data_IF_656455323427
#
_entry.id   IF_656455323427
#
_cell.length_a   1.000
_cell.length_b   1.000
_cell.length_c   1.000
_cell.angle_alpha   90.00
_cell.angle_beta   90.00
_cell.angle_gamma   90.00
#
_symmetry.space_group_name_H-M   'P 1'
#
loop_
_entity.id
_entity.type
_entity.pdbx_description
1 polymer ?
#
# COMPACT_ATOMS: atom_id res chain seq x y z
N UNK A 1 60.44 -18.97 21.68
CA UNK A 1 61.23 -19.32 22.81
C UNK A 1 60.78 -18.66 23.75
N UNK A 2 60.43 -19.40 25.10
CA UNK A 2 60.21 -19.15 26.51
C UNK A 2 60.85 -17.90 26.53
N UNK A 3 60.08 -17.28 27.46
CA UNK A 3 60.43 -16.55 28.80
C UNK A 3 59.37 -15.41 29.25
N UNK A 4 58.84 -16.24 30.85
CA UNK A 4 58.08 -15.41 31.26
C UNK A 4 58.84 -14.92 32.58
N UNK A 5 58.92 -13.65 33.18
CA UNK A 5 58.61 -13.26 34.63
C UNK A 5 58.98 -11.96 35.05
N UNK A 6 57.72 -12.28 36.13
CA UNK A 6 57.72 -11.22 36.92
C UNK A 6 57.70 -9.54 36.88
N UNK A 7 56.85 -8.39 37.70
CA UNK A 7 56.15 -8.61 39.08
C UNK A 7 56.81 -7.58 39.31
N UNK A 8 55.22 -7.07 40.06
CA UNK A 8 55.87 -5.87 41.00
C UNK A 8 54.30 -4.52 40.83
N UNK A 9 54.43 -4.33 42.54
CA UNK A 9 52.66 -4.16 42.93
C UNK A 9 52.84 -2.54 43.35
N UNK A 10 51.65 -1.99 43.46
CA UNK A 10 51.58 -0.99 43.96
C UNK A 10 49.99 0.23 44.26
N UNK A 11 49.35 -0.28 44.73
CA UNK A 11 48.46 0.07 45.48
C UNK A 11 47.66 1.45 45.50
N UNK A 12 46.15 1.79 45.13
CA UNK A 12 45.56 2.48 46.06
C UNK A 12 44.03 2.57 45.89
N UNK A 13 42.72 2.40 47.06
CA UNK A 13 41.67 3.10 46.53
C UNK A 13 40.22 1.77 46.80
N UNK A 14 39.90 0.90 47.39
CA UNK A 14 38.68 1.72 48.50
C UNK A 14 37.63 1.89 47.68
N UNK A 15 36.61 1.33 47.34
CA UNK A 15 35.51 0.68 48.40
C UNK A 15 34.18 1.06 47.93
N UNK A 16 33.41 0.02 47.64
CA UNK A 16 32.29 -0.93 48.04
C UNK A 16 31.68 -0.40 49.14
N UNK A 17 30.19 -0.19 49.13
CA UNK A 17 29.06 -0.46 49.72
C UNK A 17 27.72 -0.63 49.63
N UNK A 18 27.17 -1.64 49.18
CA UNK A 18 25.47 -1.76 49.45
C UNK A 18 24.87 -1.65 50.66
N UNK A 19 23.85 -1.17 50.91
CA UNK A 19 23.67 -1.70 52.36
C UNK A 19 21.92 -0.57 52.43
N UNK A 20 20.81 -1.55 52.95
CA UNK A 20 19.52 -1.81 53.07
C UNK A 20 19.32 -1.06 53.94
N UNK A 21 17.78 -0.09 54.02
CA UNK A 21 17.49 0.58 55.16
C UNK A 21 15.66 0.75 54.65
N UNK A 22 14.74 0.14 55.24
CA UNK A 22 13.51 0.99 55.73
C UNK A 22 13.06 1.44 56.83
N UNK A 23 12.54 2.81 56.88
CA UNK A 23 11.45 3.40 57.52
C UNK A 23 11.17 4.54 56.90
N UNK A 24 9.74 4.63 56.71
CA UNK A 24 8.46 4.71 58.36
C UNK A 24 8.29 6.30 57.70
N UNK A 25 6.72 6.75 58.02
CA UNK A 25 6.20 7.81 58.42
C UNK A 25 6.39 9.26 57.61
N UNK A 26 5.27 9.87 57.93
CA UNK A 26 3.78 10.18 57.95
C UNK A 26 3.83 11.52 57.72
N UNK A 27 2.24 11.97 57.19
CA UNK A 27 1.60 12.72 56.96
C UNK A 27 2.03 14.50 56.68
N UNK A 28 1.64 14.70 55.71
CA UNK A 28 1.10 16.16 55.69
C UNK A 28 0.12 16.52 54.76
N UNK A 29 -0.98 16.58 54.83
CA UNK A 29 -2.10 16.73 53.94
C UNK A 29 -2.25 18.52 53.73
N UNK A 30 -1.77 18.39 52.53
CA UNK A 30 -2.25 19.99 51.77
C UNK A 30 -3.40 19.29 51.36
N UNK A 31 -4.84 20.02 51.63
CA UNK A 31 -5.56 19.87 50.87
C UNK A 31 -6.16 21.33 49.99
N UNK A 32 -6.82 21.15 49.11
CA UNK A 32 -7.75 22.54 48.12
C UNK A 32 -7.01 22.82 47.47
N UNK A 33 -6.83 22.82 45.65
CA UNK A 33 -7.16 23.30 44.67
C UNK A 33 -8.12 21.95 43.63
N UNK A 34 -9.30 21.27 43.80
CA UNK A 34 -10.12 20.80 42.85
C UNK A 34 -11.30 21.13 43.00
N UNK A 35 -11.21 22.68 42.34
CA UNK A 35 -12.33 22.96 41.73
C UNK A 35 -12.67 24.47 40.52
N UNK A 36 -12.28 24.04 39.51
CA UNK A 36 -12.18 24.48 38.30
C UNK A 36 -11.40 23.69 36.95
N UNK A 37 -12.40 23.76 35.99
CA UNK A 37 -12.32 22.99 34.47
C UNK A 37 -12.07 21.65 34.40
N UNK A 38 -13.49 21.54 34.57
CA UNK A 38 -13.70 20.15 33.77
C UNK A 38 -15.46 20.04 33.63
N UNK A 39 -15.15 21.15 32.20
CA UNK A 39 -16.49 21.45 31.82
C UNK A 39 -15.76 21.55 29.97
N UNK A 40 -15.11 20.77 29.01
CA UNK A 40 -14.84 20.85 28.12
C UNK A 40 -16.10 19.66 27.65
N UNK A 41 -17.23 19.25 27.30
CA UNK A 41 -18.21 18.41 26.85
C UNK A 41 -17.37 18.76 25.13
N UNK A 42 -17.59 17.16 24.81
CA UNK A 42 -17.37 17.24 23.35
C UNK A 42 -18.57 16.95 22.95
N UNK A 43 -18.65 18.31 21.95
CA UNK A 43 -19.60 18.35 20.33
C UNK A 43 -19.28 17.58 19.85
N UNK A 44 -19.69 16.41 19.55
CA UNK A 44 -19.72 15.50 18.58
C UNK A 44 -20.73 16.20 17.22
N UNK A 45 -20.11 16.95 16.54
CA UNK A 45 -20.69 18.00 15.27
C UNK A 45 -20.73 16.90 14.88
N UNK A 46 -22.00 16.23 14.35
CA UNK A 46 -22.99 15.16 13.63
C UNK A 46 -22.84 16.50 12.28
N UNK A 47 -22.38 15.44 11.09
CA UNK A 47 -22.20 16.38 9.79
C UNK A 47 -23.67 15.74 9.50
N UNK A 48 -24.46 16.86 9.66
CA UNK A 48 -25.89 17.32 9.65
C UNK A 48 -25.66 17.46 7.82
N UNK A 49 -26.54 16.74 7.15
CA UNK A 49 -26.89 17.05 5.23
C UNK A 49 -26.66 19.07 5.57
N UNK A 50 -25.52 19.22 4.69
CA UNK A 50 -25.66 20.45 4.31
C UNK A 50 -26.85 20.71 3.36
N UNK A 51 -28.12 20.67 4.12
CA UNK A 51 -29.27 21.42 2.71
C UNK A 51 -28.14 22.62 2.12
N UNK A 52 -27.71 22.14 0.82
CA UNK A 52 -27.35 23.54 0.17
C UNK A 52 -28.71 23.83 -0.53
N UNK A 53 -29.15 24.83 -0.05
CA UNK A 53 -30.70 25.46 -0.57
C UNK A 53 -30.10 26.12 -1.93
N UNK A 54 -31.55 26.31 -2.38
CA UNK A 54 -31.88 26.06 -4.03
C UNK A 54 -30.72 27.11 -4.45
N UNK A 55 -29.71 26.27 -5.53
CA UNK A 55 -28.62 27.16 -6.68
C UNK A 55 -29.14 28.41 -6.91
N UNK A 56 -28.70 29.88 -6.18
CA UNK A 56 -28.31 31.09 -6.51
C UNK A 56 -28.26 31.05 -7.82
N UNK A 57 -29.76 31.79 -8.92
CA UNK A 57 -29.12 32.13 -10.10
C UNK A 57 -28.37 33.45 -10.52
N UNK A 58 -27.27 33.46 -9.95
CA UNK A 58 -26.47 34.59 -10.09
C UNK A 58 -26.10 34.34 -11.59
N UNK A 59 -25.95 35.19 -12.37
CA UNK A 59 -24.85 35.34 -13.39
C UNK A 59 -23.75 34.92 -13.56
N UNK A 60 -23.11 34.34 -14.07
CA UNK A 60 -21.93 33.74 -14.09
C UNK A 60 -21.09 35.05 -14.31
N UNK A 61 -20.26 35.73 -13.74
CA UNK A 61 -19.38 36.65 -13.78
C UNK A 61 -18.26 35.83 -14.33
N UNK A 62 -17.99 35.42 -15.54
CA UNK A 62 -16.69 35.25 -16.24
C UNK A 62 -15.73 35.31 -15.35
N UNK A 63 -14.92 34.16 -14.93
CA UNK A 63 -13.88 34.05 -14.20
C UNK A 63 -12.70 34.25 -14.92
N UNK A 64 -12.01 35.55 -14.33
CA UNK A 64 -10.62 35.42 -15.01
C UNK A 64 -9.95 34.07 -15.40
N UNK A 65 -9.08 33.78 -16.29
CA UNK A 65 -8.77 32.16 -16.92
C UNK A 65 -7.75 31.72 -15.97
N UNK A 66 -7.83 30.94 -15.48
CA UNK A 66 -7.11 30.15 -14.35
C UNK A 66 -5.69 30.54 -15.00
N UNK A 67 -4.84 31.01 -13.91
CA UNK A 67 -3.27 31.02 -14.33
C UNK A 67 -3.10 29.66 -15.23
N UNK A 68 -2.05 29.69 -15.76
CA UNK A 68 -1.46 28.11 -16.78
C UNK A 68 -0.37 27.71 -15.72
N UNK A 69 -1.60 26.51 -15.26
CA UNK A 69 -0.43 25.69 -14.14
C UNK A 69 0.69 25.03 -15.28
N UNK A 70 1.72 25.02 -14.74
CA UNK A 70 2.66 24.46 -15.38
C UNK A 70 2.26 23.11 -15.67
N UNK A 71 2.02 23.08 -16.98
CA UNK A 71 1.65 21.53 -17.63
C UNK A 71 3.25 21.23 -17.56
N UNK A 72 3.45 20.19 -16.57
CA UNK A 72 4.65 18.94 -16.57
C UNK A 72 5.54 19.44 -17.84
N UNK A 73 6.81 19.39 -17.82
CA UNK A 73 7.09 19.58 -18.72
C UNK A 73 8.42 17.54 -19.38
N UNK A 74 7.81 17.01 -18.35
CA UNK A 74 8.28 15.75 -19.07
C UNK A 74 7.65 15.12 -20.04
N UNK A 75 8.27 14.65 -21.17
CA UNK A 75 7.79 14.10 -22.49
C UNK A 75 7.05 12.74 -21.85
N UNK A 76 6.30 12.39 -22.55
CA UNK A 76 5.73 11.06 -22.00
C UNK A 76 6.48 10.10 -22.52
N UNK A 77 6.59 9.33 -21.61
CA UNK A 77 7.53 7.98 -22.14
C UNK A 77 6.82 7.46 -23.70
N UNK A 78 7.68 6.79 -24.38
CA UNK A 78 6.97 5.97 -25.21
C UNK A 78 6.11 4.51 -24.80
N UNK A 79 5.16 4.65 -25.25
CA UNK A 79 4.27 3.25 -24.66
C UNK A 79 4.51 2.78 -25.37
N UNK A 80 4.51 1.83 -24.20
CA UNK A 80 5.42 0.43 -24.53
C UNK A 80 3.65 -0.90 -24.87
N UNK A 81 4.50 -2.17 -26.05
CA UNK A 81 3.51 -2.61 -26.26
C UNK A 81 3.70 -3.89 -25.35
N UNK A 82 2.90 -3.72 -24.22
CA UNK A 82 2.65 -4.71 -22.81
C UNK A 82 2.59 -6.20 -23.71
N UNK A 83 1.46 -5.99 -23.93
CA UNK A 83 0.86 -7.72 -24.75
C UNK A 83 2.15 -8.68 -25.33
N UNK A 84 2.88 -7.53 -25.93
CA UNK A 84 4.12 -8.31 -26.99
C UNK A 84 5.06 -8.53 -26.31
N UNK A 85 5.41 -7.68 -24.76
CA UNK A 85 6.25 -7.62 -23.94
C UNK A 85 5.87 -9.34 -23.19
N UNK A 86 4.54 -9.39 -22.72
CA UNK A 86 4.74 -10.61 -21.45
C UNK A 86 5.14 -11.53 -22.60
N UNK A 87 4.33 -11.12 -24.04
CA UNK A 87 4.68 -12.87 -24.71
C UNK A 87 5.57 -12.94 -24.82
N UNK A 88 6.93 -12.49 -25.37
CA UNK A 88 8.04 -12.81 -25.66
C UNK A 88 8.46 -12.91 -24.58
N UNK A 89 8.44 -12.61 -23.20
CA UNK A 89 9.05 -12.63 -21.88
C UNK A 89 9.34 -14.03 -21.49
N UNK A 90 10.24 -15.00 -21.65
CA UNK A 90 10.45 -16.46 -20.96
C UNK A 90 10.46 -16.69 -19.50
N UNK A 91 10.43 -15.57 -19.12
CA UNK A 91 9.85 -15.59 -17.39
C UNK A 91 8.55 -15.91 -17.34
N UNK A 92 7.94 -15.84 -17.77
CA UNK A 92 5.74 -15.72 -17.71
C UNK A 92 5.74 -16.66 -18.48
N UNK A 93 5.17 -18.07 -17.43
CA UNK A 93 4.31 -18.95 -17.75
C UNK A 93 3.52 -19.29 -18.46
N UNK A 94 3.88 -20.49 -19.65
CA UNK A 94 3.56 -20.95 -20.53
C UNK A 94 1.79 -20.74 -20.62
N UNK A 95 1.28 -21.50 -19.53
CA UNK A 95 -0.15 -21.37 -19.19
C UNK A 95 -0.86 -19.66 -19.67
N UNK A 96 -0.21 -18.75 -18.82
CA UNK A 96 -0.37 -17.45 -18.30
C UNK A 96 -0.03 -16.76 -20.05
N UNK A 97 0.62 -17.67 -20.77
CA UNK A 97 0.13 -16.78 -21.99
C UNK A 97 -0.57 -17.20 -23.31
N UNK A 98 -0.83 -18.44 -23.02
CA UNK A 98 -2.14 -18.71 -23.59
C UNK A 98 -3.26 -18.30 -23.42
N UNK A 99 -3.26 -17.97 -22.00
CA UNK A 99 -4.82 -17.48 -20.87
C UNK A 99 -4.12 -16.05 -21.41
N UNK A 100 -3.66 -15.62 -21.92
CA UNK A 100 -3.48 -14.04 -22.67
C UNK A 100 -4.40 -13.52 -23.63
N UNK A 101 -5.76 -13.11 -23.33
CA UNK A 101 -5.78 -13.03 -24.77
C UNK A 101 -7.14 -11.97 -24.96
N UNK A 102 -7.10 -11.14 -25.87
CA UNK A 102 -8.04 -10.15 -25.78
C UNK A 102 -9.73 -10.19 -25.03
N UNK A 103 -10.37 -9.32 -24.39
CA UNK A 103 -11.51 -9.57 -23.46
C UNK A 103 -12.68 -9.06 -24.75
N UNK A 104 -12.40 -8.14 -25.56
CA UNK A 104 -13.12 -7.74 -26.73
C UNK A 104 -12.68 -7.28 -27.66
N UNK A 105 -12.57 -7.51 -28.80
CA UNK A 105 -11.73 -6.87 -30.12
C UNK A 105 -10.22 -7.29 -30.01
N UNK A 106 -9.28 -6.56 -29.84
CA UNK A 106 -7.95 -6.06 -29.71
C UNK A 106 -7.61 -5.71 -27.89
N UNK A 107 -8.84 -5.27 -27.15
CA UNK A 107 -8.17 -5.13 -26.00
C UNK A 107 -8.15 -6.28 -24.86
N UNK A 108 -6.63 -6.26 -24.66
CA UNK A 108 -6.79 -7.00 -23.46
C UNK A 108 -6.24 -6.78 -22.21
N UNK A 109 -6.53 -7.51 -21.21
CA UNK A 109 -6.78 -7.54 -19.59
C UNK A 109 -5.76 -6.64 -18.77
N UNK A 110 -4.73 -6.00 -19.35
CA UNK A 110 -3.49 -5.13 -19.13
C UNK A 110 -3.43 -4.10 -19.08
N UNK A 111 -3.03 -3.74 -17.43
CA UNK A 111 -2.63 -2.73 -17.10
C UNK A 111 -1.42 -2.55 -17.23
N UNK A 112 -1.05 -0.91 -17.23
CA UNK A 112 0.75 -0.42 -17.19
C UNK A 112 1.13 0.63 -16.50
N UNK A 113 1.54 0.58 -15.70
CA UNK A 113 2.35 1.64 -14.92
C UNK A 113 3.58 2.10 -15.51
N UNK A 114 4.08 3.27 -15.12
CA UNK A 114 5.09 4.16 -15.27
C UNK A 114 6.13 4.83 -14.19
N UNK A 115 7.22 4.55 -13.71
CA UNK A 115 7.60 5.03 -12.68
C UNK A 115 9.39 4.10 -12.11
N UNK A 116 9.98 5.44 -11.48
CA UNK A 116 11.47 4.85 -11.07
C UNK A 116 11.04 3.74 -9.97
N UNK A 117 11.50 2.64 -9.98
CA UNK A 117 11.88 1.88 -9.17
C UNK A 117 13.45 1.38 -9.29
N UNK A 118 13.79 0.97 -10.05
CA UNK A 118 15.20 0.47 -10.42
C UNK A 118 15.99 1.67 -10.65
N UNK A 119 17.42 1.31 -10.75
CA UNK A 119 18.81 2.25 -11.01
C UNK A 119 18.90 2.08 -12.61
N UNK A 120 17.93 2.07 -13.38
CA UNK A 120 17.39 1.87 -14.91
C UNK A 120 17.81 3.29 -15.57
N UNK A 121 18.11 3.74 -16.65
CA UNK A 121 18.12 4.83 -17.45
C UNK A 121 16.70 5.19 -17.76
N UNK A 122 15.80 4.14 -17.99
CA UNK A 122 14.52 5.20 -18.07
C UNK A 122 13.38 4.65 -17.06
N UNK A 123 11.89 4.94 -16.79
CA UNK A 123 11.27 4.63 -16.19
C UNK A 123 11.14 2.95 -16.34
N UNK A 124 11.18 2.36 -15.03
CA UNK A 124 10.78 0.81 -15.37
C UNK A 124 9.22 1.06 -15.48
N UNK A 125 8.35 -0.04 -16.57
CA UNK A 125 6.97 -0.44 -16.64
C UNK A 125 6.58 -1.96 -15.50
N UNK A 126 5.75 -1.51 -14.73
CA UNK A 126 4.81 -2.23 -13.87
C UNK A 126 3.12 -2.62 -14.95
N UNK A 127 3.46 -4.61 -15.48
CA UNK A 127 2.68 -4.26 -16.12
C UNK A 127 1.93 -5.77 -15.23
N UNK A 128 0.71 -5.24 -14.55
CA UNK A 128 -0.75 -6.38 -14.47
C UNK A 128 -1.67 -7.06 -15.54
N UNK A 129 -1.39 -8.33 -15.36
CA UNK A 129 -2.13 -9.28 -16.39
C UNK A 129 -3.61 -9.45 -15.45
N UNK A 130 -4.85 -9.21 -16.19
CA UNK A 130 -6.15 -9.30 -14.87
C UNK A 130 -6.94 -10.31 -15.62
N UNK A 131 -8.00 -10.82 -15.57
CA UNK A 131 -9.42 -11.29 -15.73
C UNK A 131 -10.15 -10.46 -16.71
N UNK A 132 -10.80 -10.79 -17.56
CA UNK A 132 -11.48 -10.02 -18.45
C UNK A 132 -12.85 -9.72 -17.54
N UNK A 133 -12.96 -10.42 -16.88
CA UNK A 133 -14.57 -10.40 -16.21
C UNK A 133 -14.70 -9.81 -15.42
N UNK A 134 -13.94 -9.55 -14.00
CA UNK A 134 -13.71 -9.73 -12.86
C UNK A 134 -12.79 -8.44 -12.24
N UNK A 135 -11.87 -8.42 -14.02
CA UNK A 135 -10.57 -7.65 -13.41
C UNK A 135 -9.94 -7.94 -12.05
N UNK A 136 -9.98 -9.34 -11.95
CA UNK A 136 -8.72 -9.89 -10.75
C UNK A 136 -7.93 -9.71 -11.33
N UNK A 137 -6.75 -9.41 -10.67
CA UNK A 137 -5.33 -9.25 -11.13
C UNK A 137 -4.44 -10.91 -11.18
N UNK A 138 -3.77 -11.44 -11.84
CA UNK A 138 -3.62 -12.87 -12.02
C UNK A 138 -1.93 -12.68 -12.09
N UNK A 139 -1.33 -12.09 -12.60
CA UNK A 139 -0.13 -11.83 -12.70
C UNK A 139 0.45 -10.38 -12.65
N UNK A 140 1.34 -10.07 -12.10
CA UNK A 140 2.52 -8.54 -11.84
C UNK A 140 3.58 -9.36 -12.36
N UNK A 141 4.30 -7.99 -13.05
CA UNK A 141 5.69 -8.18 -13.65
C UNK A 141 6.35 -6.71 -13.66
N UNK A 142 7.76 -6.42 -13.52
CA UNK A 142 8.12 -5.50 -13.19
C UNK A 142 9.37 -5.51 -14.66
N UNK A 143 9.49 -4.42 -15.50
CA UNK A 143 10.27 -4.45 -16.51
C UNK A 143 10.97 -3.11 -16.68
N UNK A 144 12.41 -3.33 -16.90
CA UNK A 144 13.73 -2.50 -16.68
C UNK A 144 14.20 -2.64 -18.34
N UNK A 145 14.14 -1.41 -18.55
CA UNK A 145 15.00 -0.94 -19.56
C UNK A 145 16.92 -1.13 -19.30
N UNK A 146 17.37 -1.75 -20.70
CA UNK A 146 18.49 -2.23 -20.74
C UNK A 146 19.47 -1.08 -21.51
N UNK A 147 20.78 -1.03 -21.61
CA UNK A 147 21.76 -0.10 -22.26
C UNK A 147 21.04 -0.53 -23.60
N UNK A 148 20.66 -1.69 -24.40
CA UNK A 148 20.61 -1.80 -25.81
C UNK A 148 18.93 -1.21 -26.28
N UNK A 149 18.56 -0.84 -25.08
CA UNK A 149 17.02 -0.12 -25.38
C UNK A 149 15.56 -1.19 -24.97
N UNK A 150 16.03 -2.32 -25.05
CA UNK A 150 15.22 -3.62 -24.63
C UNK A 150 14.87 -3.70 -23.31
N UNK A 151 13.67 -3.97 -23.10
CA UNK A 151 13.04 -4.49 -21.91
C UNK A 151 13.03 -5.20 -21.35
N UNK A 152 13.86 -5.38 -20.01
CA UNK A 152 13.87 -7.21 -19.28
C UNK A 152 12.95 -6.80 -17.75
N UNK A 153 12.57 -8.29 -17.52
CA UNK A 153 11.64 -8.69 -16.87
C UNK A 153 12.75 -9.05 -15.49
N UNK A 154 12.73 -7.99 -14.19
CA UNK A 154 13.63 -7.84 -12.75
C UNK A 154 12.54 -8.36 -11.67
N UNK A 155 10.92 -8.38 -12.09
CA UNK A 155 10.07 -8.77 -11.01
C UNK A 155 9.14 -9.73 -11.71
N UNK A 156 8.70 -10.94 -10.87
CA UNK A 156 7.03 -11.94 -11.84
C UNK A 156 7.02 -12.32 -10.64
N UNK A 157 4.97 -12.22 -10.34
CA UNK A 157 4.27 -12.36 -9.52
C UNK A 157 3.29 -13.29 -10.48
N UNK A 158 3.06 -14.85 -10.04
CA UNK A 158 2.24 -15.47 -10.99
C UNK A 158 1.04 -15.76 -9.60
N UNK A 159 0.30 -15.20 -9.22
CA UNK A 159 -0.54 -15.75 -8.07
C UNK A 159 -2.03 -15.42 -7.96
N UNK A 160 -2.76 -16.09 -7.78
CA UNK A 160 -4.54 -15.36 -7.99
C UNK A 160 -4.22 -14.19 -6.96
N UNK A 161 -5.49 -13.34 -7.66
CA UNK A 161 -5.94 -11.76 -6.94
C UNK A 161 -4.34 -11.11 -6.36
N UNK A 162 -3.56 -11.12 -7.41
CA UNK A 162 -2.20 -10.14 -7.52
C UNK A 162 -1.93 -8.51 -7.88
N UNK A 163 -1.93 -7.75 -7.54
CA UNK A 163 -1.80 -6.74 -8.23
C UNK A 163 -0.33 -5.52 -7.64
N UNK A 164 -0.23 -5.26 -8.66
CA UNK A 164 1.58 -4.55 -8.82
C UNK A 164 1.41 -2.93 -8.90
N UNK A 165 1.70 -1.96 -7.76
CA UNK A 165 2.02 -0.71 -7.92
C UNK A 165 2.97 -0.28 -7.57
N UNK A 166 3.32 1.26 -8.06
CA UNK A 166 4.31 2.13 -7.46
C UNK A 166 4.15 3.67 -6.65
N UNK A 167 4.51 2.52 -5.35
CA UNK A 167 4.23 3.96 -4.41
C UNK A 167 6.26 4.52 -3.99
N UNK A 168 5.98 5.91 -4.06
CA UNK A 168 7.61 6.29 -3.81
C UNK A 168 8.65 6.04 -4.50
N UNK A 169 8.66 5.14 -5.18
CA UNK A 169 9.62 4.01 -5.75
C UNK A 169 10.23 2.81 -5.43
N UNK A 170 8.93 2.51 -4.89
CA UNK A 170 9.35 0.95 -3.87
C UNK A 170 7.48 0.30 -5.09
N UNK A 171 8.34 -1.17 -5.10
CA UNK A 171 7.32 -2.00 -5.62
C UNK A 171 6.38 -2.20 -4.44
N UNK A 172 4.75 -1.86 -4.39
CA UNK A 172 3.98 -2.34 -3.45
C UNK A 172 3.27 -3.39 -4.34
N UNK A 173 2.85 -4.83 -3.87
CA UNK A 173 2.24 -6.21 -4.75
C UNK A 173 1.45 -6.43 -3.69
N UNK A 174 -0.19 -6.24 -3.60
CA UNK A 174 -0.99 -6.34 -3.07
C UNK A 174 -1.40 -7.78 -4.01
N UNK A 175 -1.93 -8.86 -2.40
CA UNK A 175 -2.55 -9.99 -2.90
C UNK A 175 -4.03 -10.72 -2.12
N UNK A 176 -5.04 -10.37 -2.61
CA UNK A 176 -6.31 -10.76 -1.80
C UNK A 176 -6.49 -11.78 -1.68
N UNK A 177 -6.25 -12.05 0.28
CA UNK A 177 -6.86 -13.71 0.10
C UNK A 177 -8.62 -14.22 0.73
N UNK A 178 -8.26 -15.32 0.10
CA UNK A 178 -10.15 -15.59 0.11
C UNK A 178 -9.68 -16.91 1.20
N UNK A 179 -10.68 -16.78 2.03
CA UNK A 179 -11.13 -17.73 2.61
C UNK A 179 -11.94 -19.36 1.77
N UNK A 180 -12.40 -20.37 2.23
CA UNK A 180 -12.65 -21.22 1.20
C UNK A 180 -14.49 -20.78 0.90
N UNK A 181 -15.06 -19.82 1.56
CA UNK A 181 -16.42 -19.80 1.08
C UNK A 181 -16.61 -17.93 0.75
N UNK A 182 -15.27 -17.88 0.28
CA UNK A 182 -15.64 -16.28 -0.32
C UNK A 182 -16.09 -16.11 -1.88
N UNK A 183 -16.61 -15.12 -1.54
CA UNK A 183 -16.91 -14.85 -3.23
C UNK A 183 -15.83 -13.87 -3.68
N UNK A 184 -15.56 -14.11 -5.37
CA UNK A 184 -14.70 -13.41 -5.87
C UNK A 184 -14.58 -12.04 -5.36
N UNK A 185 -15.73 -11.01 -5.58
CA UNK A 185 -15.97 -9.83 -4.51
C UNK A 185 -15.86 -9.25 -3.28
N UNK A 186 -15.65 -10.46 -2.52
CA UNK A 186 -15.55 -10.07 -0.99
C UNK A 186 -14.28 -11.27 -0.39
N UNK A 187 -13.15 -10.58 -0.68
CA UNK A 187 -12.06 -11.22 0.00
C UNK A 187 -11.83 -11.30 1.77
N UNK A 188 -11.38 -12.44 2.30
CA UNK A 188 -11.42 -12.28 3.76
C UNK A 188 -10.37 -11.44 4.24
N UNK A 189 -9.21 -11.20 3.27
CA UNK A 189 -8.47 -10.23 3.87
C UNK A 189 -7.38 -9.71 3.15
N UNK A 190 -5.87 -9.31 3.21
CA UNK A 190 -4.64 -9.29 2.06
C UNK A 190 -3.78 -9.11 2.23
N UNK A 191 -2.34 -9.65 1.81
CA UNK A 191 -0.98 -9.47 1.65
C UNK A 191 -0.64 -8.40 1.19
N UNK A 192 0.11 -7.22 2.01
CA UNK A 192 0.91 -6.21 1.33
C UNK A 192 2.08 -6.36 1.05
N UNK A 193 3.44 -6.18 0.42
CA UNK A 193 4.23 -6.23 0.53
C UNK A 193 5.17 -5.32 -0.25
N UNK A 194 5.59 -4.67 0.37
CA UNK A 194 6.69 -3.28 -0.32
C UNK A 194 8.07 -4.05 -0.45
N UNK A 195 8.33 -3.59 -1.77
CA UNK A 195 9.89 -4.51 -2.56
C UNK A 195 10.64 -3.22 -2.60
N UNK A 196 11.81 -2.87 -2.37
CA UNK A 196 12.85 -2.01 -2.90
C UNK A 196 13.81 -2.52 -3.68
N UNK A 197 13.88 -1.70 -4.46
CA UNK A 197 15.31 -2.24 -5.27
C UNK A 197 16.76 -2.11 -4.65
N UNK A 198 17.34 -3.17 -4.86
CA UNK A 198 18.82 -3.34 -4.03
C UNK A 198 19.73 -4.26 -4.87
N UNK A 199 20.76 -4.07 -4.73
CA UNK A 199 21.81 -4.92 -5.26
C UNK A 199 21.36 -5.54 -6.75
N UNK A 200 20.70 -4.98 -7.24
CA UNK A 200 20.14 -5.30 -8.42
C UNK A 200 19.01 -6.49 -8.91
N UNK A 201 18.14 -6.54 -7.98
CA UNK A 201 17.02 -7.18 -7.43
C UNK A 201 16.16 -6.52 -6.53
N UNK A 202 14.61 -7.09 -6.58
CA UNK A 202 13.96 -6.55 -5.33
C UNK A 202 13.64 -7.29 -4.29
N UNK A 203 14.24 -6.39 -3.61
CA UNK A 203 13.88 -7.16 -1.77
C UNK A 203 13.12 -6.70 -1.44
N UNK A 204 12.02 -7.59 -0.21
CA UNK A 204 11.17 -7.28 0.53
C UNK A 204 11.65 -6.36 1.56
N UNK A 205 11.15 -5.19 2.35
CA UNK A 205 11.50 -4.42 3.40
C UNK A 205 10.34 -4.36 4.27
N UNK A 206 9.16 -4.65 4.14
CA UNK A 206 8.30 -5.00 4.51
C UNK A 206 6.72 -5.22 3.95
N UNK A 207 5.70 -6.15 4.97
CA UNK A 207 4.77 -7.30 4.70
C UNK A 207 3.71 -6.51 5.85
N UNK A 208 2.29 -6.04 5.31
CA UNK A 208 1.38 -6.17 6.23
C UNK A 208 0.51 -7.57 5.41
N UNK A 209 -0.31 -7.58 6.79
CA UNK A 209 -1.37 -8.48 6.37
C UNK A 209 -2.84 -8.01 7.42
N UNK A 210 -3.75 -7.96 6.17
CA UNK A 210 -5.13 -7.58 6.79
C UNK A 210 -6.16 -8.26 6.84
N UNK A 211 -6.98 -8.72 8.10
CA UNK A 211 -7.78 -9.03 8.19
C UNK A 211 -9.21 -8.58 7.30
N UNK A 212 -9.75 -8.86 6.87
CA UNK A 212 -11.68 -7.81 6.69
C UNK A 212 -12.48 -8.31 7.56
N UNK A 213 -13.27 -7.88 8.05
CA UNK A 213 -14.87 -8.31 8.31
C UNK A 213 -15.95 -8.60 7.66
N UNK A 214 -16.23 -9.65 8.12
CA UNK A 214 -17.16 -10.73 7.60
C UNK A 214 -18.69 -9.58 7.04
N UNK A 215 -18.71 -9.06 8.39
CA UNK A 215 -19.91 -8.65 8.73
C UNK A 215 -20.67 -7.89 7.44
N UNK A 216 -20.00 -7.50 6.12
CA UNK A 216 -20.12 -7.32 4.77
C UNK A 216 -20.46 -8.38 4.03
N UNK A 217 -20.85 -9.04 4.04
CA UNK A 217 -21.15 -10.05 2.73
C UNK A 217 -22.11 -11.52 3.17
N UNK A 218 -22.68 -11.57 4.15
CA UNK A 218 -23.40 -13.03 4.51
C UNK A 218 -24.50 -12.27 3.58
N UNK A 219 -24.92 -12.69 2.69
CA UNK A 219 -25.86 -12.07 1.57
C UNK A 219 -27.27 -13.42 1.62
N UNK A 220 -27.83 -12.55 3.18
CA UNK A 220 -28.90 -12.67 3.37
C UNK A 220 -29.46 -11.80 3.60
N UNK A 221 -29.11 -10.40 2.56
CA UNK A 221 -30.19 -9.21 3.10
C UNK A 221 -31.24 -9.74 1.91
N UNK A 222 -32.37 -10.09 2.29
CA UNK A 222 -33.40 -10.32 1.52
C UNK A 222 -33.96 -8.60 1.09
N UNK A 223 -33.57 -8.82 -0.52
CA UNK A 223 -34.17 -7.12 -0.74
C UNK A 223 -35.79 -6.75 -0.48
N UNK A 224 -36.15 -6.25 -0.21
CA UNK A 224 -37.20 -5.33 -0.01
C UNK A 224 -37.92 -5.49 -1.36
N UNK A 225 -39.07 -6.23 -1.17
CA UNK A 225 -39.89 -6.05 -2.41
C UNK A 225 -40.50 -4.49 -2.76
N UNK A 226 -39.85 -3.93 -4.07
CA UNK A 226 -41.05 -2.78 -4.30
C UNK A 226 -42.13 -2.94 -4.23
N UNK A 227 -43.02 -1.92 -3.15
CA UNK A 227 -44.99 -1.94 -2.59
C UNK A 227 -45.32 -2.03 -4.13
N UNK A 228 -46.10 -3.28 -4.07
CA UNK A 228 -47.21 -3.09 -5.42
C UNK A 228 -48.49 -2.20 -4.75
N UNK A 229 -47.88 -1.00 -5.75
CA UNK A 229 -48.81 -0.32 -6.44
C UNK A 229 -50.56 -0.74 -6.25
N UNK A 230 -51.18 -0.78 -4.98
CA UNK A 230 -53.04 -0.64 -5.48
C UNK A 230 -53.17 0.51 -5.92
N UNK A 231 -54.04 0.02 -7.08
CA UNK A 231 -55.18 0.19 -7.98
C UNK A 231 -56.51 0.83 -6.85
#
# INVERSE_FOLDING_TARGET
>A
MNGRSTGGDGTAGRGAGLGAGLAAGSTAVAGLAAFALLCSGCASGGTGTRDEGPAGTRPVTRASAPDAVPAGTAKPAPRIDAVRLVRADPKVSARFKDDLKPCTGDEYPIDTSYGTLTDGPAADVVVNVMTCGDSVGVGTYVYRQRADGSYGNVFAAETPAVYGTIDRGDLVVTTQVYGSKDAVAYPSGEDIVTYRWTSGRFAETDRVHNDFNRAVGSGEGTLPEPPTAKN
#
